data_IF_000897897024
#
_entry.id   IF_000897897024
#
_cell.length_a   1.000
_cell.length_b   1.000
_cell.length_c   1.000
_cell.angle_alpha   90.00
_cell.angle_beta   90.00
_cell.angle_gamma   90.00
#
_symmetry.space_group_name_H-M   'P 1'
#
loop_
_entity.id
_entity.type
_entity.pdbx_description
1 polymer ?
#
# COMPACT_ATOMS: atom_id res chain seq x y z
N UNK A 1 -0.40 7.37 -5.38
CA UNK A 1 -0.45 5.78 -5.99
C UNK A 1 0.27 5.29 -5.46
N UNK A 2 0.44 4.35 -4.52
CA UNK A 2 1.91 3.32 -4.69
C UNK A 2 1.62 2.02 -5.17
N UNK A 3 2.19 1.22 -6.04
CA UNK A 3 2.23 -0.14 -6.39
C UNK A 3 2.84 -1.00 -5.62
N UNK A 4 1.83 -2.05 -4.50
CA UNK A 4 2.75 -3.22 -3.66
C UNK A 4 2.82 -4.44 -4.85
N UNK A 5 3.86 -5.41 -4.47
CA UNK A 5 3.95 -6.43 -4.88
C UNK A 5 5.22 -7.40 -4.10
N UNK A 6 5.11 -8.35 -3.90
CA UNK A 6 6.16 -9.07 -3.33
C UNK A 6 7.47 -9.29 -4.19
N UNK A 7 7.50 -8.63 -5.09
CA UNK A 7 8.51 -8.39 -6.33
C UNK A 7 9.52 -7.21 -5.83
N UNK A 8 9.26 -6.25 -4.95
CA UNK A 8 9.61 -4.91 -4.58
C UNK A 8 10.92 -5.24 -3.68
N UNK A 9 11.92 -4.73 -3.48
CA UNK A 9 12.84 -4.31 -3.14
C UNK A 9 12.36 -4.48 -1.33
N UNK A 10 13.35 -5.17 -0.61
CA UNK A 10 12.78 -5.20 1.14
C UNK A 10 13.04 -4.35 1.68
N UNK A 11 13.30 -3.18 1.11
CA UNK A 11 13.24 -1.88 2.19
C UNK A 11 12.34 -0.71 1.84
N UNK A 12 11.37 -1.32 0.82
CA UNK A 12 10.08 -0.64 0.54
C UNK A 12 9.04 -1.07 1.51
N UNK A 13 8.53 0.40 2.10
CA UNK A 13 8.17 0.04 3.49
C UNK A 13 6.89 -0.63 3.88
N UNK A 14 6.27 -1.09 3.21
CA UNK A 14 4.80 -1.88 3.50
C UNK A 14 5.89 -3.95 3.87
N UNK A 15 6.49 -3.50 2.48
CA UNK A 15 7.14 -5.08 2.73
C UNK A 15 8.15 -5.35 3.85
N UNK A 16 9.02 -4.29 4.25
CA UNK A 16 9.88 -4.23 5.13
C UNK A 16 8.99 -3.90 6.29
N UNK A 17 7.97 -3.91 6.77
CA UNK A 17 7.50 -4.25 8.00
C UNK A 17 6.91 -5.46 7.92
N UNK A 18 5.84 -5.65 7.23
CA UNK A 18 5.56 -7.42 6.93
C UNK A 18 6.60 -8.23 7.23
N UNK A 19 7.93 -8.49 6.65
CA UNK A 19 9.34 -9.07 6.96
C UNK A 19 9.75 -8.91 8.38
N UNK A 20 9.63 -7.34 8.80
CA UNK A 20 9.85 -7.17 9.84
C UNK A 20 8.57 -8.22 10.97
N UNK A 21 7.72 -7.89 10.93
CA UNK A 21 6.64 -8.48 11.68
C UNK A 21 6.76 -10.61 11.82
N UNK A 22 7.17 -10.54 10.39
CA UNK A 22 7.35 -12.50 10.14
C UNK A 22 8.05 -12.90 10.67
N UNK A 23 9.70 -11.95 10.86
CA UNK A 23 10.43 -12.55 10.89
C UNK A 23 11.01 -11.81 12.43
N UNK A 24 10.23 -11.28 13.34
CA UNK A 24 9.99 -11.05 14.64
C UNK A 24 11.00 -9.75 14.99
N UNK A 25 11.78 -8.95 13.92
CA UNK A 25 12.93 -7.98 13.87
C UNK A 25 12.46 -6.80 13.98
N UNK A 26 13.63 -6.11 14.78
CA UNK A 26 13.23 -4.55 15.26
C UNK A 26 13.59 -3.84 14.23
N UNK A 27 13.04 -2.78 13.56
CA UNK A 27 13.00 -2.38 12.47
C UNK A 27 13.02 -0.67 12.73
N UNK A 28 13.59 0.01 11.57
CA UNK A 28 13.83 1.58 11.79
C UNK A 28 12.87 1.95 10.89
N UNK A 29 12.16 3.03 11.17
CA UNK A 29 11.09 3.74 10.05
C UNK A 29 11.12 5.41 10.21
N UNK A 30 10.49 5.96 9.18
CA UNK A 30 10.23 7.05 9.19
C UNK A 30 9.22 7.52 9.72
N UNK A 31 8.79 8.66 8.79
CA UNK A 31 7.33 9.43 9.59
C UNK A 31 6.53 8.64 8.95
N UNK A 32 5.14 8.36 10.19
CA UNK A 32 4.12 7.49 10.11
C UNK A 32 3.09 8.28 10.48
N UNK A 33 2.90 9.53 9.89
CA UNK A 33 2.00 10.22 10.28
C UNK A 33 1.61 10.97 9.36
N UNK A 34 1.89 9.99 8.39
CA UNK A 34 1.77 10.32 6.53
C UNK A 34 0.65 9.75 6.29
N UNK A 35 -0.61 9.95 5.20
CA UNK A 35 -1.16 8.82 4.36
C UNK A 35 -1.03 8.40 3.00
N UNK A 36 -0.95 7.67 2.45
CA UNK A 36 -0.43 7.34 1.06
C UNK A 36 -1.54 6.33 0.61
N UNK A 37 -2.12 5.78 -0.62
CA UNK A 37 -2.96 4.91 -1.56
C UNK A 37 -2.50 4.22 -1.73
N UNK A 38 -2.50 2.78 -1.48
CA UNK A 38 -1.74 1.89 -2.19
C UNK A 38 -2.50 0.96 -2.63
N UNK A 39 -2.21 0.34 -3.92
CA UNK A 39 -2.82 -0.47 -4.78
C UNK A 39 -1.91 -1.72 -5.04
N UNK A 40 -2.56 -2.97 -5.10
CA UNK A 40 -1.63 -4.33 -5.47
C UNK A 40 -1.47 -4.43 -6.60
N UNK A 41 -0.51 -4.52 -7.21
CA UNK A 41 0.44 -4.62 -8.91
C UNK A 41 -0.69 -5.55 -9.65
N UNK A 42 -0.97 -7.10 -10.20
CA UNK A 42 -1.57 -7.33 -10.68
C UNK A 42 -3.34 -6.75 -10.55
N UNK A 43 -3.77 -5.95 -9.95
CA UNK A 43 -4.78 -5.19 -10.19
C UNK A 43 -4.69 -3.98 -10.68
N UNK A 44 -3.50 -3.59 -10.52
CA UNK A 44 -3.00 -2.05 -11.70
C UNK A 44 -2.55 -2.57 -12.73
N UNK A 45 -1.85 -3.46 -13.30
CA UNK A 45 -1.84 -4.29 -14.48
C UNK A 45 -2.96 -4.68 -15.68
N UNK A 46 -3.94 -5.44 -14.75
CA UNK A 46 -5.35 -5.65 -15.50
C UNK A 46 -6.23 -4.94 -15.77
N UNK A 47 -6.30 -3.20 -14.96
CA UNK A 47 -7.23 -2.07 -15.13
C UNK A 47 -6.26 -1.34 -16.18
N UNK A 48 -4.80 -1.61 -16.53
CA UNK A 48 -3.97 -0.66 -17.41
C UNK A 48 -4.57 -1.63 -18.54
N UNK A 49 -4.33 -2.92 -18.93
CA UNK A 49 -4.61 -3.47 -20.09
C UNK A 49 -6.38 -3.12 -20.54
N UNK A 50 -7.20 -3.01 -19.40
CA UNK A 50 -8.56 -2.84 -19.39
C UNK A 50 -8.57 -1.86 -19.99
N UNK A 51 -7.85 -0.30 -19.24
CA UNK A 51 -7.90 0.78 -19.99
C UNK A 51 -7.15 1.16 -21.54
N UNK A 52 -6.41 0.84 -21.99
CA UNK A 52 -6.09 0.31 -22.94
C UNK A 52 -6.65 0.40 -24.71
N UNK A 53 -7.72 -0.80 -23.83
CA UNK A 53 -8.89 -0.66 -25.24
C UNK A 53 -10.18 0.17 -25.04
N UNK A 54 -9.93 1.29 -24.14
CA UNK A 54 -10.72 1.73 -24.33
C UNK A 54 -10.32 3.92 -24.73
N UNK A 55 -11.24 4.53 -25.06
CA UNK A 55 -10.79 5.41 -25.66
C UNK A 55 -9.59 6.37 -24.82
N UNK A 56 -8.77 7.38 -25.85
CA UNK A 56 -7.63 7.55 -25.41
C UNK A 56 -7.76 9.01 -24.28
N UNK A 57 -7.73 8.73 -23.23
CA UNK A 57 -7.30 9.95 -22.12
C UNK A 57 -6.54 9.56 -21.05
N UNK A 58 -5.74 10.84 -20.05
CA UNK A 58 -6.04 10.03 -18.80
C UNK A 58 -6.46 9.63 -18.14
N UNK A 59 -5.93 7.64 -17.77
CA UNK A 59 -6.67 7.31 -16.25
C UNK A 59 -5.79 6.85 -14.83
N UNK A 60 -6.63 7.60 -13.83
CA UNK A 60 -5.76 7.06 -12.98
C UNK A 60 -6.36 5.92 -12.51
N UNK A 61 -5.45 5.18 -11.56
CA UNK A 61 -5.87 4.23 -11.63
C UNK A 61 -5.51 3.44 -9.71
N UNK A 62 -6.65 4.28 -9.42
CA UNK A 62 -6.10 4.42 -7.52
C UNK A 62 -7.12 3.65 -6.71
N UNK A 63 -7.19 3.09 -5.41
CA UNK A 63 -7.92 2.69 -4.50
C UNK A 63 -8.87 3.87 -3.99
N UNK A 64 -8.46 4.93 -3.91
CA UNK A 64 -8.80 6.19 -3.34
C UNK A 64 -8.64 6.26 -1.81
N UNK A 65 -7.81 4.81 -0.96
CA UNK A 65 -7.73 4.58 0.54
C UNK A 65 -6.15 5.46 0.80
N UNK A 66 -6.86 5.45 2.15
CA UNK A 66 -5.74 6.54 2.96
C UNK A 66 -5.65 5.45 4.39
N UNK A 67 -4.41 5.37 3.88
CA UNK A 67 -3.44 4.13 4.91
C UNK A 67 -2.42 4.66 5.11
N UNK A 68 -2.15 4.90 6.84
CA UNK A 68 -0.95 5.75 7.34
C UNK A 68 0.01 4.74 7.53
N UNK A 69 1.11 4.95 8.24
CA UNK A 69 2.36 4.11 8.36
C UNK A 69 1.90 3.56 9.76
N UNK A 70 1.20 3.95 10.51
CA UNK A 70 1.10 3.53 11.96
C UNK A 70 -0.36 2.32 11.60
N UNK A 71 -1.27 2.70 10.76
CA UNK A 71 -1.71 1.41 10.70
C UNK A 71 -1.74 0.24 10.03
N UNK A 72 -0.75 0.94 8.77
CA UNK A 72 0.56 -0.81 7.86
C UNK A 72 1.10 -1.39 9.15
N UNK A 73 1.53 -1.08 10.13
CA UNK A 73 2.57 -1.68 11.08
C UNK A 73 1.40 -2.45 11.92
N UNK A 74 0.46 -1.72 12.97
CA UNK A 74 -0.42 -2.39 13.78
C UNK A 74 -0.98 -3.48 12.64
N UNK A 75 -1.22 -3.81 11.45
CA UNK A 75 -2.07 -4.71 10.69
C UNK A 75 -1.01 -5.28 10.47
N UNK A 76 0.17 -5.56 10.30
CA UNK A 76 1.07 -6.60 10.28
C UNK A 76 1.33 -7.36 11.22
N UNK A 77 1.88 -6.48 12.26
CA UNK A 77 2.55 -7.21 13.58
C UNK A 77 1.31 -8.16 13.93
N UNK A 78 -0.01 -7.66 14.02
CA UNK A 78 -1.07 -8.20 14.70
C UNK A 78 -1.03 -9.53 13.82
N UNK A 79 -0.71 -9.77 12.66
CA UNK A 79 -0.88 -11.21 12.09
C UNK A 79 -0.28 -12.35 12.71
N UNK A 80 0.39 -11.38 13.33
CA UNK A 80 1.69 -12.35 14.70
C UNK A 80 1.47 -12.31 15.49
N UNK A 81 0.55 -11.59 16.12
CA UNK A 81 -0.18 -11.92 17.65
C UNK A 81 1.13 -10.90 18.55
N UNK A 82 2.09 -9.99 17.82
CA UNK A 82 3.15 -9.30 18.25
C UNK A 82 2.50 -7.60 18.51
N UNK A 83 3.17 -7.30 19.67
CA UNK A 83 3.20 -5.68 20.38
C UNK A 83 4.14 -5.56 18.84
N UNK A 84 4.08 -4.31 18.03
CA UNK A 84 4.58 -3.47 17.59
C UNK A 84 5.44 -2.84 18.53
N UNK A 85 5.17 -2.27 19.20
CA UNK A 85 6.05 -1.22 20.16
C UNK A 85 7.35 -1.35 20.25
N UNK A 86 7.39 -2.97 20.45
CA UNK A 86 8.55 -3.59 20.81
C UNK A 86 9.46 -3.83 19.67
N UNK A 87 8.89 -3.37 18.35
CA UNK A 87 9.63 -3.88 17.51
C UNK A 87 10.02 -2.26 16.81
N UNK A 88 9.10 -1.58 16.39
CA UNK A 88 9.72 -0.22 15.87
C UNK A 88 10.35 0.85 16.71
N UNK A 89 11.02 1.76 15.56
CA UNK A 89 11.58 2.58 16.32
C UNK A 89 11.28 3.75 14.88
N UNK A 90 11.35 5.17 15.03
CA UNK A 90 11.72 5.77 14.01
C UNK A 90 12.91 6.97 14.53
N UNK A 91 13.53 7.42 13.14
CA UNK A 91 14.77 8.13 12.83
C UNK A 91 13.94 9.23 12.39
N UNK A 92 14.11 10.27 12.90
CA UNK A 92 14.30 11.83 11.92
C UNK A 92 15.05 11.84 10.78
N UNK A 93 16.02 10.90 10.29
CA UNK A 93 16.78 11.15 9.05
C UNK A 93 15.81 10.64 7.95
N UNK A 94 14.79 9.82 8.59
CA UNK A 94 13.90 9.35 6.90
C UNK A 94 12.93 10.22 6.66
N UNK A 95 12.58 11.15 7.70
CA UNK A 95 11.81 12.27 7.21
C UNK A 95 11.81 12.78 5.96
N UNK A 96 11.33 12.98 5.27
CA UNK A 96 11.35 14.01 4.16
C UNK A 96 11.05 15.26 4.45
N UNK A 97 11.67 16.52 3.48
CA UNK A 97 11.29 17.91 3.85
C UNK A 97 9.94 17.70 3.21
N UNK A 98 9.37 18.83 3.79
CA UNK A 98 8.07 18.84 3.02
C UNK A 98 7.04 18.18 3.06
N UNK A 99 6.87 17.02 3.39
CA UNK A 99 6.13 15.48 2.95
C UNK A 99 4.45 16.35 3.27
N UNK A 100 3.98 15.68 2.00
CA UNK A 100 2.19 16.15 1.91
C UNK A 100 2.09 15.05 2.48
N UNK A 101 1.36 15.01 3.73
CA UNK A 101 0.42 14.59 4.83
C UNK A 101 -0.53 13.58 4.47
N UNK A 102 -1.22 14.03 3.00
CA UNK A 102 -1.64 12.76 2.54
C UNK A 102 -1.45 13.03 0.78
N UNK A 103 -1.09 11.91 -0.08
CA UNK A 103 -1.11 11.66 -1.23
C UNK A 103 -2.15 10.75 -1.58
N UNK A 104 -3.16 11.39 -2.15
CA UNK A 104 -4.46 9.89 -2.52
C UNK A 104 -4.93 10.15 -3.71
N UNK A 105 -4.98 9.36 -4.24
CA UNK A 105 -5.31 9.37 -5.94
C UNK A 105 -7.02 9.52 -6.04
N UNK A 106 -7.57 9.89 -7.01
CA UNK A 106 -9.18 9.78 -7.41
C UNK A 106 -9.39 8.25 -7.70
N UNK A 107 -10.15 8.18 -7.05
CA UNK A 107 -11.26 6.57 -7.49
C UNK A 107 -12.37 6.40 -8.39
N UNK A 108 -12.57 8.01 -9.38
CA UNK A 108 -13.64 8.31 -10.55
C UNK A 108 -13.33 6.95 -11.34
N UNK A 109 -12.17 6.91 -12.43
CA UNK A 109 -11.67 6.07 -13.47
C UNK A 109 -11.91 4.30 -12.69
N UNK A 110 -11.28 3.82 -11.30
CA UNK A 110 -11.56 2.74 -10.42
C UNK A 110 -12.97 2.46 -10.72
N UNK A 111 -14.12 3.37 -10.06
CA UNK A 111 -15.30 3.05 -10.51
C UNK A 111 -16.31 3.11 -11.75
N UNK A 112 -15.34 4.13 -12.83
CA UNK A 112 -16.03 4.14 -14.15
C UNK A 112 -15.43 2.40 -14.62
N UNK A 113 -14.61 2.18 -14.13
CA UNK A 113 -13.99 0.21 -14.86
C UNK A 113 -15.03 -0.64 -14.36
N UNK A 114 -15.17 -0.60 -12.78
CA UNK A 114 -15.92 -0.93 -11.97
C UNK A 114 -17.50 -1.30 -12.73
N UNK A 115 -18.28 -0.15 -12.85
CA UNK A 115 -19.35 -0.38 -13.07
C UNK A 115 -19.69 -0.51 -14.81
N UNK A 116 -18.68 0.10 -15.53
CA UNK A 116 -18.78 -0.43 -17.24
C UNK A 116 -18.31 -1.61 -17.25
N UNK A 117 -17.55 -2.03 -17.02
CA UNK A 117 -16.67 -3.23 -17.12
C UNK A 117 -16.51 -4.63 -16.22
N UNK A 118 -17.28 -4.56 -15.76
CA UNK A 118 -17.53 -5.53 -14.11
C UNK A 118 -15.66 -5.65 -13.57
N UNK A 119 -14.81 -4.35 -13.29
CA UNK A 119 -13.81 -5.01 -13.09
C UNK A 119 -13.25 -5.16 -12.02
N UNK A 120 -13.07 -5.85 -11.30
CA UNK A 120 -12.95 -6.33 -9.79
C UNK A 120 -11.77 -5.90 -9.39
N UNK A 121 -11.65 -4.73 -8.20
CA UNK A 121 -10.30 -4.24 -7.60
C UNK A 121 -10.95 -4.39 -5.80
N UNK A 122 -9.92 -5.58 -5.63
CA UNK A 122 -10.80 -5.78 -4.43
C UNK A 122 -9.50 -5.70 -3.55
N UNK A 123 -7.80 -5.58 -3.64
CA UNK A 123 -7.13 -5.63 -2.43
C UNK A 123 -6.11 -4.32 -2.30
N UNK A 124 -6.73 -3.34 -1.54
CA UNK A 124 -6.53 -2.80 -0.64
C UNK A 124 -6.33 -2.40 0.62
N UNK A 125 -6.02 -1.17 1.05
CA UNK A 125 -6.06 -1.06 2.73
C UNK A 125 -5.37 -2.24 3.26
N UNK A 126 -6.42 -2.26 4.33
CA UNK A 126 -5.86 -3.85 5.19
C UNK A 126 -5.42 -4.98 4.69
N UNK A 127 -6.61 -5.71 3.54
CA UNK A 127 -6.37 -6.53 3.02
C UNK A 127 -5.07 -6.79 2.19
N UNK A 128 -4.76 -5.43 1.57
CA UNK A 128 -3.67 -5.35 0.54
C UNK A 128 -2.18 -5.91 1.68
N UNK A 129 -2.30 -5.21 3.39
CA UNK A 129 -1.15 -5.68 4.11
C UNK A 129 -1.15 -7.51 4.04
N UNK A 130 -2.20 -7.89 4.72
CA UNK A 130 -2.88 -9.08 4.32
C UNK A 130 -2.15 -9.99 3.35
N UNK A 131 -2.32 -9.44 2.07
CA UNK A 131 -1.91 -10.12 0.48
C UNK A 131 -0.55 -10.05 0.87
N UNK A 132 0.58 -9.09 1.29
CA UNK A 132 1.79 -9.18 1.45
C UNK A 132 2.44 -9.85 2.38
N UNK A 133 1.81 -9.37 3.31
CA UNK A 133 2.13 -10.68 4.91
C UNK A 133 2.27 -12.11 4.21
N UNK A 134 1.40 -12.77 3.45
CA UNK A 134 1.00 -14.13 3.10
C UNK A 134 2.10 -14.52 1.96
N UNK A 135 2.41 -13.39 0.88
CA UNK A 135 3.39 -13.76 -0.21
C UNK A 135 5.06 -13.76 0.18
N UNK A 136 5.16 -13.52 1.59
CA UNK A 136 6.66 -13.43 1.72
C UNK A 136 6.73 -14.63 2.85
#
# INVERSE_FOLDING_TARGET
MQIESPLRKNDFFIKKVCLGAKNKKKIIVGNLKTFRDYSWITEVVKAIILTSNLKSKDYIISAGTKLSGIEIIKTAYRLNKLDYRKYISTNKKFFRNKENKFLIGSKKNLLYLKNKHNFKFNIFGKKLIKKMYKSL
#
